data_IF_447944136290
#
_entry.id   IF_447944136290
#
_cell.length_a   1.000
_cell.length_b   1.000
_cell.length_c   1.000
_cell.angle_alpha   90.00
_cell.angle_beta   90.00
_cell.angle_gamma   90.00
#
_symmetry.space_group_name_H-M   'P 1'
#
loop_
_entity.id
_entity.type
_entity.pdbx_description
1 polymer ?
#
# COMPACT_ATOMS: atom_id res chain seq x y z
N UNK A 1 17.96 -15.20 -1.61
CA UNK A 1 16.69 -14.81 -2.62
C UNK A 1 15.78 -14.31 -1.22
N UNK A 2 15.30 -15.21 -0.23
CA UNK A 2 14.17 -15.20 1.09
C UNK A 2 14.36 -14.37 1.52
N UNK A 3 15.64 -13.91 2.10
CA UNK A 3 15.80 -11.99 2.45
C UNK A 3 15.14 -11.05 1.82
N UNK A 4 16.14 -10.89 0.64
CA UNK A 4 15.73 -9.80 -0.79
C UNK A 4 14.47 -9.30 -1.04
N UNK A 5 13.54 -10.66 -1.06
CA UNK A 5 11.85 -10.00 -0.93
C UNK A 5 11.08 -10.29 -0.15
N UNK A 6 11.62 -10.22 1.54
CA UNK A 6 11.01 -9.74 2.50
C UNK A 6 11.40 -7.79 2.45
N UNK A 7 12.42 -7.63 2.23
CA UNK A 7 12.68 -5.78 2.64
C UNK A 7 12.25 -5.16 1.08
N UNK A 8 11.86 -5.86 0.46
CA UNK A 8 11.15 -4.87 -1.31
C UNK A 8 9.73 -4.26 -0.29
N UNK A 9 8.91 -5.67 0.78
CA UNK A 9 7.70 -5.35 1.04
C UNK A 9 7.45 -4.03 2.02
N UNK A 10 8.70 -4.63 3.14
CA UNK A 10 8.71 -3.46 4.10
C UNK A 10 8.16 -1.52 3.58
N UNK A 11 8.76 -1.63 2.49
CA UNK A 11 8.60 -0.06 1.96
C UNK A 11 6.97 0.23 1.92
N UNK A 12 6.46 -0.68 1.32
CA UNK A 12 5.18 -0.53 0.81
C UNK A 12 4.27 -0.51 2.26
N UNK A 13 4.43 -0.83 3.42
CA UNK A 13 4.03 -0.81 4.67
C UNK A 13 3.51 0.54 4.77
N UNK A 14 4.79 1.71 4.57
CA UNK A 14 4.92 2.82 5.36
C UNK A 14 3.86 3.52 4.91
N UNK A 15 3.16 3.86 4.08
CA UNK A 15 1.48 4.50 3.79
C UNK A 15 0.48 3.37 4.11
N UNK A 16 0.67 2.23 4.51
CA UNK A 16 -0.35 1.28 5.12
C UNK A 16 -0.71 1.34 6.02
N UNK A 17 -0.18 2.07 7.59
CA UNK A 17 -0.88 2.50 8.63
C UNK A 17 -2.07 2.19 8.51
N UNK A 18 -2.60 3.43 7.78
CA UNK A 18 -4.32 2.97 7.55
C UNK A 18 -4.27 1.49 7.90
N UNK A 19 -4.10 0.30 7.41
CA UNK A 19 -4.46 -1.22 7.26
C UNK A 19 -4.08 -1.78 8.71
N UNK A 20 -3.29 -1.21 9.86
CA UNK A 20 -3.82 -1.34 11.21
C UNK A 20 -4.89 -0.99 12.13
N UNK A 21 -5.46 0.06 11.72
CA UNK A 21 -6.54 0.91 11.90
C UNK A 21 -7.96 -0.18 10.97
N UNK A 22 -7.84 -0.05 9.77
CA UNK A 22 -9.17 -0.82 9.41
C UNK A 22 -9.82 -2.22 9.98
N UNK A 23 -8.37 -3.14 10.82
CA UNK A 23 -8.29 -4.30 11.25
C UNK A 23 -8.88 -3.78 12.85
N UNK A 24 -8.74 -2.78 13.33
CA UNK A 24 -9.98 -2.42 15.25
C UNK A 24 -11.19 -2.06 14.13
N UNK A 25 -11.36 -1.62 13.50
CA UNK A 25 -12.69 -0.94 13.16
C UNK A 25 -13.53 -2.48 13.06
N UNK A 26 -12.96 -3.23 11.67
CA UNK A 26 -13.88 -4.09 10.93
C UNK A 26 -13.80 -5.63 11.71
N UNK A 27 -13.14 -5.98 13.23
CA UNK A 27 -13.85 -7.20 13.71
C UNK A 27 -15.09 -6.66 14.25
N UNK A 28 -16.35 -6.98 13.38
CA UNK A 28 -17.43 -7.16 14.21
C UNK A 28 -17.52 -8.16 14.90
N UNK A 29 -17.44 -7.62 16.39
CA UNK A 29 -18.58 -8.36 17.19
C UNK A 29 -19.86 -7.78 17.19
N UNK A 30 -20.78 -8.72 16.84
CA UNK A 30 -22.49 -8.48 16.00
C UNK A 30 -23.21 -7.46 16.77
N UNK A 31 -22.76 -6.91 18.06
CA UNK A 31 -23.44 -6.22 19.07
C UNK A 31 -22.72 -5.09 19.40
N UNK A 32 -21.81 -4.25 18.88
CA UNK A 32 -21.22 -3.30 19.04
C UNK A 32 -21.91 -1.81 18.19
N UNK A 33 -22.33 -0.88 18.71
CA UNK A 33 -22.48 0.57 17.51
C UNK A 33 -21.05 0.88 16.90
N UNK A 34 -21.25 1.52 15.72
CA UNK A 34 -20.15 1.57 15.36
C UNK A 34 -19.22 3.10 16.31
N UNK A 35 -19.68 3.88 17.16
CA UNK A 35 -19.41 4.62 18.01
C UNK A 35 -18.57 4.13 18.89
N UNK A 36 -19.33 2.35 19.31
CA UNK A 36 -18.47 2.00 20.51
C UNK A 36 -17.31 1.09 19.71
N UNK A 37 -17.36 0.31 18.63
CA UNK A 37 -15.96 0.01 17.93
C UNK A 37 -15.03 1.36 17.74
N UNK A 38 -15.41 2.55 17.25
CA UNK A 38 -14.04 3.75 17.10
C UNK A 38 -14.05 3.90 18.28
N UNK A 39 -14.69 3.84 19.40
CA UNK A 39 -14.19 4.57 20.90
C UNK A 39 -13.20 3.06 21.45
N UNK A 40 -13.42 1.77 21.17
CA UNK A 40 -12.21 0.91 21.11
C UNK A 40 -11.04 1.24 20.44
N UNK A 41 -11.08 1.33 19.19
CA UNK A 41 -9.67 1.86 18.31
C UNK A 41 -8.83 2.89 19.10
N UNK A 42 -10.02 3.75 19.23
CA UNK A 42 -9.28 5.05 20.05
C UNK A 42 -8.43 4.71 21.34
N UNK A 43 -8.75 3.69 22.36
CA UNK A 43 -7.71 2.94 23.09
C UNK A 43 -7.15 3.00 22.98
N UNK A 44 -6.80 2.08 21.65
CA UNK A 44 -5.13 1.24 21.05
C UNK A 44 -4.46 1.94 20.76
N UNK A 45 -5.09 3.61 20.49
CA UNK A 45 -4.15 4.70 19.92
C UNK A 45 -3.01 5.23 21.55
N UNK A 46 -1.95 5.56 20.99
CA UNK A 46 -1.21 5.74 19.63
C UNK A 46 -0.67 4.29 19.15
N UNK A 47 -1.09 3.94 18.02
CA UNK A 47 -0.78 2.75 17.24
C UNK A 47 0.09 3.45 16.01
N UNK A 48 1.35 2.67 16.07
CA UNK A 48 2.26 2.60 15.27
C UNK A 48 2.12 2.33 13.87
N UNK A 49 2.41 3.49 13.02
CA UNK A 49 2.70 3.19 11.44
C UNK A 49 3.82 2.61 11.11
N UNK A 50 3.87 1.33 10.19
CA UNK A 50 4.82 0.52 9.82
C UNK A 50 5.81 0.97 9.53
N UNK A 51 7.42 0.39 9.67
CA UNK A 51 8.68 1.48 10.35
C UNK A 51 8.80 1.87 11.38
N UNK A 52 7.76 2.51 12.33
CA UNK A 52 7.83 3.54 12.76
C UNK A 52 8.14 4.96 12.03
N UNK A 53 7.70 5.05 11.25
CA UNK A 53 7.84 6.60 10.75
C UNK A 53 6.43 7.18 10.75
N UNK A 54 5.80 7.18 11.91
CA UNK A 54 4.68 7.44 12.28
C UNK A 54 3.80 6.82 13.50
N UNK A 55 2.94 7.79 13.74
CA UNK A 55 1.79 6.89 14.50
C UNK A 55 0.02 7.47 14.27
N UNK A 56 -0.69 6.11 14.52
CA UNK A 56 -2.24 7.10 14.74
C UNK A 56 -2.27 7.25 15.95
N UNK A 57 -2.22 8.86 16.43
CA UNK A 57 -2.60 9.62 17.80
C UNK A 57 -4.23 9.29 17.87
N UNK A 58 -5.16 9.37 17.25
CA UNK A 58 -6.59 9.26 17.26
C UNK A 58 -7.13 8.83 16.78
N UNK A 59 -8.45 8.63 16.86
CA UNK A 59 -10.11 7.62 16.15
C UNK A 59 -10.94 8.38 16.41
N UNK A 60 -11.60 9.16 15.70
CA UNK A 60 -13.11 9.90 16.56
C UNK A 60 -13.76 9.92 15.45
N UNK A 61 -15.05 9.87 15.80
CA UNK A 61 -16.55 10.62 15.03
C UNK A 61 -17.06 12.02 15.21
N UNK A 62 -16.41 12.52 14.24
CA UNK A 62 -16.88 13.98 14.11
C UNK A 62 -17.37 14.37 12.97
N UNK A 63 -18.44 15.12 12.79
CA UNK A 63 -19.41 16.02 12.07
C UNK A 63 -19.40 15.22 10.62
N UNK A 64 -20.07 13.58 11.10
CA UNK A 64 -20.34 12.71 9.61
C UNK A 64 -19.44 12.04 9.37
N UNK A 65 -17.96 12.40 9.68
CA UNK A 65 -16.83 11.54 9.33
C UNK A 65 -15.79 10.65 10.75
N UNK A 66 -15.11 9.34 9.95
CA UNK A 66 -14.30 8.93 10.90
C UNK A 66 -13.01 9.33 10.79
N UNK A 67 -12.60 10.04 11.62
CA UNK A 67 -11.13 11.32 11.93
C UNK A 67 -10.28 10.19 12.25
N UNK A 68 -9.11 10.80 11.61
CA UNK A 68 -7.56 9.73 11.74
C UNK A 68 -7.02 11.18 12.00
N UNK A 69 -5.99 10.79 13.27
CA UNK A 69 -4.98 11.63 13.27
C UNK A 69 -3.94 11.25 13.43
N UNK A 70 -2.74 11.69 12.23
CA UNK A 70 -1.73 10.71 11.80
C UNK A 70 -0.45 11.64 11.98
N UNK A 71 0.39 11.28 13.37
CA UNK A 71 1.55 12.12 13.50
C UNK A 71 2.65 11.40 12.56
N UNK A 72 3.57 11.78 11.93
CA UNK A 72 4.87 11.37 11.12
C UNK A 72 5.62 12.11 11.64
N UNK A 73 7.20 11.31 11.41
CA UNK A 73 8.20 11.81 11.89
C UNK A 73 8.61 12.44 10.61
N UNK A 74 9.22 14.32 10.26
CA UNK A 74 9.16 14.85 9.51
C UNK A 74 10.97 14.40 8.69
N UNK A 75 11.82 13.43 8.92
CA UNK A 75 12.27 12.75 8.31
C UNK A 75 11.75 11.61 7.50
N UNK A 76 10.75 11.39 7.45
CA UNK A 76 10.27 10.20 6.52
C UNK A 76 9.27 11.09 5.55
N UNK A 77 8.72 11.76 6.06
CA UNK A 77 7.12 12.50 5.24
C UNK A 77 7.77 13.71 4.64
N UNK A 78 7.51 14.24 3.80
CA UNK A 78 7.39 15.61 3.47
C UNK A 78 5.50 15.55 3.07
N UNK A 79 5.30 16.43 4.09
CA UNK A 79 3.88 16.51 3.99
C UNK A 79 3.33 17.72 2.77
N UNK A 80 4.12 18.85 2.42
CA UNK A 80 4.13 19.49 1.45
C UNK A 80 3.78 18.68 0.05
N UNK A 81 3.73 17.56 0.00
CA UNK A 81 4.16 17.02 -1.17
C UNK A 81 2.35 16.40 -1.54
N UNK A 82 1.81 16.38 -0.15
CA UNK A 82 0.65 16.00 -0.19
C UNK A 82 -0.36 16.90 -0.45
N UNK A 83 -0.21 18.35 0.62
CA UNK A 83 -0.90 19.14 0.61
C UNK A 83 -0.74 19.98 -0.62
N UNK A 84 0.41 19.75 -2.01
CA UNK A 84 0.35 20.90 -3.06
C UNK A 84 -0.53 19.96 -4.11
N UNK A 85 -0.88 18.02 -4.27
CA UNK A 85 -1.60 18.04 -4.42
C UNK A 85 -2.82 16.59 -4.18
N UNK A 86 -3.86 17.91 -3.73
CA UNK A 86 -4.95 17.30 -3.15
C UNK A 86 -5.84 16.21 -3.37
N UNK A 87 -6.08 16.34 -4.98
CA UNK A 87 -7.18 15.26 -5.50
C UNK A 87 -6.43 13.64 -5.13
N UNK A 88 -4.89 14.00 -5.99
CA UNK A 88 -4.06 12.79 -5.93
C UNK A 88 -3.65 12.27 -4.80
N UNK A 89 -3.57 12.63 -3.61
CA UNK A 89 -3.54 12.68 -2.19
C UNK A 89 -4.97 12.12 -1.34
N UNK A 90 -6.00 12.54 -1.95
CA UNK A 90 -7.54 12.14 -1.93
C UNK A 90 -7.53 10.71 -2.18
N UNK A 91 -7.55 10.36 -4.12
CA UNK A 91 -7.07 9.25 -4.45
C UNK A 91 -6.46 8.21 -3.84
N UNK A 92 -5.13 8.51 -3.22
CA UNK A 92 -3.82 7.69 -2.60
C UNK A 92 -4.12 7.12 -1.25
N UNK A 93 -5.17 7.79 -0.39
CA UNK A 93 -5.63 7.72 0.82
C UNK A 93 -7.10 6.66 0.30
N UNK A 94 -7.92 7.07 -0.79
CA UNK A 94 -8.94 5.98 -0.71
C UNK A 94 -8.38 4.58 -1.56
N UNK A 95 -6.83 4.45 -2.02
CA UNK A 95 -6.28 3.31 -2.48
C UNK A 95 -5.88 2.39 -1.41
N UNK A 96 -4.89 3.32 -0.48
CA UNK A 96 -4.52 2.43 0.45
C UNK A 96 -5.96 2.42 1.69
N UNK A 97 -6.77 2.48 1.68
CA UNK A 97 -7.59 1.99 2.69
C UNK A 97 -8.66 0.86 1.63
N UNK A 98 -8.98 1.11 0.60
CA UNK A 98 -8.99 -0.32 -0.27
C UNK A 98 -7.59 -1.35 -0.23
N UNK A 99 -6.79 -1.27 -0.27
CA UNK A 99 -5.56 -2.28 -0.16
C UNK A 99 -5.40 -2.79 1.34
N UNK A 100 -6.13 -1.88 2.61
CA UNK A 100 -6.22 -2.50 3.82
C UNK A 100 -7.09 -3.92 4.19
N UNK A 101 -8.55 -3.35 3.34
CA UNK A 101 -9.88 -4.24 3.35
C UNK A 101 -9.25 -5.07 2.44
N UNK A 102 -8.41 -5.30 1.55
CA UNK A 102 -8.44 -5.85 0.14
C UNK A 102 -8.53 -7.70 0.83
N UNK A 103 -8.32 -8.00 1.39
CA UNK A 103 -7.92 -9.39 2.23
C UNK A 103 -9.57 -10.09 1.64
N UNK A 104 -10.23 -9.77 0.11
CA UNK A 104 -10.64 -11.15 -0.03
C UNK A 104 -12.42 -10.29 -0.25
N UNK A 105 -13.05 -9.18 -0.75
CA UNK A 105 -13.73 -8.25 -1.09
C UNK A 105 -14.52 -7.60 0.03
N UNK A 106 -13.70 -7.49 1.23
CA UNK A 106 -14.09 -7.02 2.45
C UNK A 106 -14.21 -4.94 2.05
N UNK A 107 -13.21 -4.92 1.00
CA UNK A 107 -12.81 -3.10 0.49
C UNK A 107 -14.15 -2.53 0.40
N UNK A 108 -15.01 -3.49 -1.02
CA UNK A 108 -16.66 -3.15 -0.81
C UNK A 108 -17.28 -3.18 0.37
N UNK A 109 -17.10 -3.74 1.19
CA UNK A 109 -18.17 -3.75 2.23
C UNK A 109 -18.30 -2.76 2.68
N UNK A 110 -16.95 -2.04 3.58
CA UNK A 110 -16.52 -1.27 4.31
C UNK A 110 -17.37 0.23 3.82
N UNK A 111 -16.42 0.43 2.35
CA UNK A 111 -17.26 1.15 1.16
C UNK A 111 -18.49 1.49 1.47
N UNK A 112 -19.19 0.45 1.26
CA UNK A 112 -20.69 0.52 1.23
C UNK A 112 -21.17 0.75 2.36
N UNK A 113 -20.48 0.63 3.72
CA UNK A 113 -21.32 0.96 5.19
C UNK A 113 -21.09 1.97 5.21
N UNK A 114 -19.96 2.50 4.65
CA UNK A 114 -19.54 4.00 4.90
C UNK A 114 -20.99 4.80 4.11
N UNK A 115 -21.14 4.52 2.91
CA UNK A 115 -22.30 5.48 2.20
C UNK A 115 -23.22 5.05 2.99
N UNK A 116 -23.95 3.92 3.02
CA UNK A 116 -25.28 3.30 3.75
C UNK A 116 -25.38 4.29 4.79
N UNK A 117 -24.18 4.58 5.84
CA UNK A 117 -24.44 5.57 7.24
C UNK A 117 -24.31 6.98 6.75
N UNK A 118 -23.92 7.47 5.25
CA UNK A 118 -23.52 8.76 5.43
C UNK A 118 -22.18 8.99 5.84
N UNK A 119 -21.32 8.19 5.96
CA UNK A 119 -20.11 8.69 6.88
C UNK A 119 -18.79 8.78 6.08
N UNK A 120 -18.09 9.96 6.26
CA UNK A 120 -16.80 10.03 5.53
C UNK A 120 -15.68 9.48 5.64
N UNK A 121 -14.73 9.62 5.44
CA UNK A 121 -13.38 9.20 5.87
C UNK A 121 -12.60 11.14 6.02
N UNK A 122 -11.90 11.28 7.34
CA UNK A 122 -11.29 12.32 7.48
C UNK A 122 -9.36 11.81 8.16
N UNK A 123 -8.30 12.42 7.37
CA UNK A 123 -7.13 12.14 7.62
C UNK A 123 -6.56 13.47 7.94
N UNK A 124 -6.18 14.14 9.04
CA UNK A 124 -5.61 14.89 9.77
C UNK A 124 -4.04 14.44 9.65
N UNK A 125 -3.00 14.89 8.94
CA UNK A 125 -1.87 14.65 9.24
C UNK A 125 -0.95 15.53 9.51
N UNK A 126 -0.53 15.48 10.42
CA UNK A 126 1.22 16.33 10.74
C UNK A 126 2.35 16.26 11.31
N UNK A 127 3.49 16.27 10.66
CA UNK A 127 4.82 15.91 10.71
C UNK A 127 5.61 17.40 11.90
N UNK A 128 4.92 17.83 12.88
CA UNK A 128 5.30 18.97 13.89
C UNK A 128 5.55 20.25 13.02
N UNK A 129 5.98 19.88 11.83
CA UNK A 129 6.44 21.50 11.05
C UNK A 129 5.30 21.98 10.11
N UNK A 130 4.70 21.45 9.55
CA UNK A 130 3.07 21.18 8.76
C UNK A 130 2.11 20.26 8.80
N UNK A 131 1.40 20.32 8.26
CA UNK A 131 -0.02 20.06 8.22
C UNK A 131 -1.11 19.46 6.90
N UNK A 132 -1.55 18.82 6.92
CA UNK A 132 -2.93 18.84 6.09
C UNK A 132 -4.49 18.10 6.09
N UNK A 133 -5.32 18.74 5.75
CA UNK A 133 -6.22 17.77 6.12
C UNK A 133 -6.60 16.97 4.69
N UNK A 134 -7.18 15.73 4.61
CA UNK A 134 -8.06 15.12 3.23
C UNK A 134 -9.15 14.44 3.90
N UNK A 135 -10.18 14.84 3.12
CA UNK A 135 -11.59 14.08 3.32
C UNK A 135 -12.27 13.06 2.24
N UNK A 136 -12.21 12.31 2.49
CA UNK A 136 -13.20 11.60 1.45
C UNK A 136 -14.42 11.34 1.73
N UNK A 137 -15.70 12.15 1.42
CA UNK A 137 -16.91 11.75 1.40
C UNK A 137 -17.47 11.38 1.25
N UNK A 138 -18.71 10.70 1.95
CA UNK A 138 -19.48 9.44 1.01
C UNK A 138 -19.55 9.34 -0.10
N UNK A 139 -20.46 10.84 -1.21
CA UNK A 139 -20.34 11.26 -2.37
C UNK A 139 -19.11 10.67 -3.11
N UNK A 140 -17.77 10.89 -2.62
CA UNK A 140 -16.53 10.65 -3.39
C UNK A 140 -16.20 9.45 -3.17
N UNK A 141 -16.85 8.69 -1.85
CA UNK A 141 -16.53 7.31 -2.07
C UNK A 141 -16.74 6.57 -3.07
N UNK A 142 -18.12 6.96 -3.35
CA UNK A 142 -19.38 6.21 -4.58
C UNK A 142 -18.73 6.82 -5.62
N UNK A 143 -18.16 7.74 -6.05
CA UNK A 143 -17.87 8.05 -7.27
C UNK A 143 -16.56 7.42 -7.28
N UNK A 144 -15.57 7.27 -6.51
CA UNK A 144 -14.03 6.48 -6.57
C UNK A 144 -14.80 5.08 -6.86
N UNK A 145 -15.46 4.14 -6.28
CA UNK A 145 -16.07 2.99 -6.77
C UNK A 145 -16.24 2.54 -8.27
N UNK A 146 -17.37 3.82 -8.70
CA UNK A 146 -17.70 4.14 -10.04
C UNK A 146 -16.22 3.83 -10.62
N UNK A 147 -15.49 4.51 -10.74
CA UNK A 147 -14.39 4.49 -11.51
C UNK A 147 -13.32 3.82 -11.55
N UNK A 148 -13.03 2.90 -10.20
CA UNK A 148 -12.34 1.80 -10.39
C UNK A 148 -13.27 0.72 -11.34
N UNK A 149 -14.67 0.33 -10.76
CA UNK A 149 -14.88 -0.29 -11.58
C UNK A 149 -15.35 -0.47 -13.33
N UNK A 150 -14.83 0.82 -13.36
CA UNK A 150 -14.86 0.84 -15.05
C UNK A 150 -13.90 0.99 -15.56
N UNK A 151 -12.25 1.73 -14.89
CA UNK A 151 -10.96 1.32 -14.97
C UNK A 151 -10.32 1.66 -14.05
N UNK A 152 -10.01 0.91 -13.31
CA UNK A 152 -9.27 0.73 -12.37
C UNK A 152 -7.53 1.34 -12.64
N UNK A 153 -6.90 1.11 -13.61
CA UNK A 153 -5.92 1.75 -13.76
C UNK A 153 -5.78 2.91 -13.77
N UNK A 154 -6.73 3.73 -14.89
CA UNK A 154 -6.45 5.20 -14.65
C UNK A 154 -7.06 5.75 -13.60
N UNK A 155 -8.28 5.36 -12.81
CA UNK A 155 -8.47 5.92 -11.45
C UNK A 155 -7.45 5.57 -10.47
N UNK A 156 -6.88 5.20 -10.56
CA UNK A 156 -5.36 4.98 -9.37
C UNK A 156 -4.27 5.12 -9.83
N UNK A 157 -4.34 5.93 -11.00
CA UNK A 157 -3.02 6.08 -11.81
C UNK A 157 -1.93 7.76 -11.45
N UNK A 158 -3.09 8.47 -10.90
CA UNK A 158 -2.04 9.89 -10.15
C UNK A 158 -1.90 9.15 -8.64
N UNK A 159 -2.38 8.43 -7.95
CA UNK A 159 -2.87 8.12 -6.62
C UNK A 159 -1.08 6.81 -6.72
N UNK A 160 -1.08 6.35 -7.73
CA UNK A 160 0.30 5.27 -7.33
C UNK A 160 1.76 6.42 -8.08
N UNK A 161 1.33 7.63 -9.07
CA UNK A 161 2.36 8.17 -8.68
C UNK A 161 2.69 8.98 -7.88
N UNK A 162 1.66 9.37 -6.89
CA UNK A 162 1.91 10.21 -5.63
C UNK A 162 2.57 9.39 -4.69
N UNK A 163 2.07 8.05 -4.66
CA UNK A 163 2.28 7.17 -3.41
C UNK A 163 4.00 7.14 -3.96
N UNK A 164 4.00 6.27 -4.92
CA UNK A 164 5.69 6.63 -5.51
C UNK A 164 6.42 7.64 -5.20
N UNK A 165 6.14 9.04 -5.15
CA UNK A 165 6.88 9.86 -5.53
C UNK A 165 7.69 10.27 -4.00
N UNK A 166 6.48 9.78 -3.13
CA UNK A 166 6.85 10.40 -1.31
C UNK A 166 7.07 8.63 -1.15
N UNK A 167 7.51 7.68 -1.53
CA UNK A 167 8.32 7.03 -1.24
C UNK A 167 9.65 6.66 -1.58
N UNK A 168 9.96 6.73 -2.87
CA UNK A 168 11.14 7.49 -3.39
C UNK A 168 12.21 8.30 -2.72
N UNK A 169 11.49 9.45 -2.18
CA UNK A 169 12.19 10.03 -1.33
C UNK A 169 13.21 8.99 0.10
N UNK A 170 12.68 8.08 0.34
CA UNK A 170 13.15 7.17 1.13
C UNK A 170 14.41 6.01 0.92
N UNK A 171 14.61 6.65 -0.45
CA UNK A 171 15.84 5.72 -1.59
C UNK A 171 17.18 5.86 -1.79
N UNK A 172 18.00 5.69 -1.87
CA UNK A 172 18.21 3.81 -2.24
C UNK A 172 18.39 3.73 -0.51
N UNK A 173 17.56 1.96 -0.96
CA UNK A 173 17.80 1.07 0.67
C UNK A 173 18.51 -0.06 0.14
N UNK A 174 19.35 -0.48 0.95
CA UNK A 174 20.06 -1.94 1.16
C UNK A 174 19.06 -3.08 1.54
N UNK A 175 19.13 -3.83 0.64
CA UNK A 175 18.27 -5.08 0.60
C UNK A 175 19.07 -6.02 1.28
N UNK A 176 20.48 -6.67 0.66
CA UNK A 176 21.42 -7.67 0.76
C UNK A 176 22.81 -7.26 0.43
N UNK A 177 23.72 -8.15 0.60
CA UNK A 177 24.95 -7.83 0.13
C UNK A 177 25.14 -7.38 -1.22
N UNK A 178 25.27 -6.29 -1.95
CA UNK A 178 25.00 -5.90 -3.49
C UNK A 178 24.29 -5.81 -3.96
N UNK A 179 22.91 -5.91 -3.06
CA UNK A 179 21.59 -5.51 -3.69
C UNK A 179 21.30 -4.16 -3.23
N UNK A 180 20.61 -2.90 -4.02
CA UNK A 180 20.27 -2.01 -3.29
C UNK A 180 18.60 -1.97 -3.89
N UNK A 181 17.55 -1.65 -3.09
CA UNK A 181 16.33 -0.94 -3.81
C UNK A 181 16.55 0.52 -4.35
N UNK A 182 16.28 0.85 -5.39
CA UNK A 182 16.42 2.32 -5.48
C UNK A 182 15.74 3.22 -5.93
N UNK A 183 14.05 2.61 -6.43
CA UNK A 183 12.75 3.65 -6.22
C UNK A 183 11.78 2.60 -7.08
N UNK A 184 10.80 3.21 -6.47
CA UNK A 184 9.07 2.58 -7.31
C UNK A 184 8.93 3.74 -8.59
N UNK A 185 8.07 2.86 -9.88
CA UNK A 185 7.71 3.65 -10.50
C UNK A 185 6.74 2.97 -10.96
N UNK A 186 5.51 3.96 -12.00
CA UNK A 186 4.41 2.99 -13.03
C UNK A 186 4.52 3.57 -14.69
N UNK A 187 5.06 2.41 -15.09
CA UNK A 187 5.37 2.08 -16.47
C UNK A 187 4.35 0.89 -16.98
N UNK A 188 3.86 1.68 -18.25
CA UNK A 188 3.01 0.65 -19.47
C UNK A 188 1.93 -0.21 -17.89
N UNK A 189 1.21 0.52 -17.00
CA UNK A 189 0.56 -0.70 -16.68
C UNK A 189 0.94 -1.17 -15.42
N UNK A 190 2.26 -1.27 -16.07
CA UNK A 190 3.16 -2.41 -14.43
C UNK A 190 3.97 -1.22 -13.37
N UNK A 191 3.72 -1.96 -11.99
CA UNK A 191 4.48 -0.99 -10.98
C UNK A 191 5.91 -1.36 -10.98
N UNK A 192 6.90 -0.78 -11.16
CA UNK A 192 8.37 -0.93 -11.30
C UNK A 192 8.89 -1.01 -10.10
N UNK A 193 9.48 -2.25 -9.31
CA UNK A 193 10.68 -1.77 -8.47
C UNK A 193 11.91 -2.21 -8.86
N UNK A 194 12.49 -0.91 -8.73
CA UNK A 194 14.09 -0.93 -9.33
C UNK A 194 14.86 -1.35 -8.10
N UNK A 195 16.22 -2.35 -8.75
CA UNK A 195 17.21 -3.08 -7.69
C UNK A 195 18.58 -3.04 -8.76
N UNK A 196 19.07 -2.14 -7.92
CA UNK A 196 20.58 -2.04 -8.38
C UNK A 196 21.31 -3.31 -7.85
N UNK A 197 21.90 -3.83 -9.07
CA UNK A 197 23.33 -5.16 -8.55
C UNK A 197 24.21 -4.98 -8.48
N UNK A 198 24.87 -5.36 -7.60
CA UNK A 198 26.19 -5.66 -7.85
C UNK A 198 26.95 -6.22 -8.82
N UNK A 199 27.47 -6.24 -9.77
CA UNK A 199 28.16 -7.21 -10.54
C UNK A 199 29.23 -7.58 -10.46
N UNK A 200 29.97 -7.40 -9.34
CA UNK A 200 31.34 -8.32 -9.04
C UNK A 200 30.44 -9.17 -8.24
N UNK A 201 29.49 -9.61 -8.07
CA UNK A 201 28.95 -10.96 -6.58
C UNK A 201 27.70 -11.56 -7.30
N UNK A 202 26.66 -10.60 -8.91
CA UNK A 202 25.91 -11.14 -9.41
C UNK A 202 25.93 -11.30 -11.18
N UNK A 203 25.89 -11.95 -11.27
CA UNK A 203 25.42 -11.59 -13.19
C UNK A 203 24.21 -11.78 -13.52
N UNK A 204 23.46 -9.88 -13.83
CA UNK A 204 22.35 -9.56 -14.28
C UNK A 204 21.68 -10.33 -15.26
N UNK A 205 22.27 -10.90 -16.13
CA UNK A 205 21.92 -12.11 -17.44
C UNK A 205 21.36 -13.10 -16.87
N UNK A 206 21.81 -13.90 -15.41
CA UNK A 206 21.70 -14.78 -14.85
C UNK A 206 20.07 -15.26 -14.51
N UNK A 207 19.71 -14.04 -13.99
CA UNK A 207 18.07 -13.92 -13.52
C UNK A 207 17.12 -13.86 -14.92
N UNK A 208 17.67 -14.24 -16.08
CA UNK A 208 16.63 -14.60 -17.00
C UNK A 208 16.27 -16.09 -16.87
N UNK A 209 17.28 -17.01 -16.60
CA UNK A 209 16.69 -18.21 -16.36
C UNK A 209 16.24 -19.05 -15.59
N UNK A 210 16.11 -17.66 -14.26
CA UNK A 210 14.89 -17.76 -13.35
C UNK A 210 13.79 -17.19 -13.15
N UNK A 211 13.42 -16.34 -14.08
CA UNK A 211 12.12 -15.38 -13.97
C UNK A 211 11.18 -16.18 -13.87
N UNK A 212 10.90 -17.04 -14.70
CA UNK A 212 9.56 -17.84 -14.25
C UNK A 212 9.34 -18.23 -13.07
N UNK A 213 10.04 -18.70 -12.10
CA UNK A 213 10.51 -19.03 -11.14
C UNK A 213 10.68 -18.27 -10.21
N UNK A 214 10.54 -16.93 -10.43
CA UNK A 214 11.02 -15.66 -9.58
C UNK A 214 9.08 -15.67 -9.17
N UNK A 215 8.34 -15.39 -10.24
CA UNK A 215 6.83 -15.10 -10.45
C UNK A 215 6.44 -15.93 -9.67
N UNK A 216 6.48 -17.45 -9.62
CA UNK A 216 5.24 -18.54 -9.04
C UNK A 216 6.11 -18.25 -7.77
N UNK A 217 7.30 -18.13 -7.45
CA UNK A 217 7.51 -17.87 -5.77
C UNK A 217 6.86 -16.33 -4.97
N UNK A 218 7.34 -15.67 -5.88
CA UNK A 218 6.28 -14.43 -5.19
C UNK A 218 4.70 -14.40 -5.07
N UNK A 219 4.38 -15.04 -5.75
CA UNK A 219 2.62 -15.39 -5.70
C UNK A 219 2.97 -16.43 -4.19
N UNK A 220 3.72 -17.08 -4.39
CA UNK A 220 3.39 -18.67 -3.50
C UNK A 220 3.68 -17.70 -2.22
N UNK A 221 5.10 -17.55 -2.07
CA UNK A 221 4.83 -16.47 -0.49
C UNK A 221 4.15 -14.99 -0.19
N UNK A 222 3.56 -14.14 -0.99
CA UNK A 222 2.42 -13.83 -0.66
C UNK A 222 1.51 -14.49 -0.22
N UNK A 223 1.22 -15.51 -0.99
CA UNK A 223 -0.25 -16.71 -0.53
C UNK A 223 0.13 -17.40 1.15
N UNK A 224 1.35 -17.63 0.82
CA UNK A 224 1.69 -18.21 2.38
C UNK A 224 1.99 -17.04 3.52
N UNK A 225 0.75 -15.64 3.48
CA UNK A 225 0.85 -14.85 4.60
C UNK A 225 2.35 -13.67 4.79
N UNK A 226 3.32 -13.89 3.86
CA UNK A 226 4.05 -12.67 3.89
C UNK A 226 3.23 -11.46 4.05
N UNK A 227 3.17 -11.14 4.71
CA UNK A 227 2.20 -9.49 4.30
C UNK A 227 2.59 -8.81 3.30
N UNK A 228 3.87 -8.03 3.58
CA UNK A 228 4.48 -6.97 2.66
C UNK A 228 4.28 -7.54 1.00
N UNK A 229 5.09 -9.04 0.61
CA UNK A 229 4.44 -8.72 -0.95
C UNK A 229 2.92 -9.64 -1.12
N UNK A 230 2.34 -9.87 -0.19
CA UNK A 230 0.86 -9.56 -0.01
C UNK A 230 0.09 -8.41 -0.36
N UNK A 231 0.52 -7.17 0.66
CA UNK A 231 0.18 -5.97 0.21
C UNK A 231 0.64 -5.70 -1.46
N UNK A 232 1.70 -5.61 -1.46
CA UNK A 232 1.88 -5.26 -3.21
C UNK A 232 1.12 -5.52 -4.34
N UNK A 233 0.84 -7.05 -4.15
CA UNK A 233 0.32 -7.95 -5.19
C UNK A 233 -1.25 -7.94 -5.29
N UNK A 234 -2.00 -7.51 -3.42
CA UNK A 234 -3.70 -6.52 -3.42
C UNK A 234 -3.30 -5.51 -3.99
N UNK A 235 -2.44 -4.36 -4.22
CA UNK A 235 -2.18 -3.22 -4.87
C UNK A 235 -2.50 -3.26 -6.12
N UNK A 236 -1.65 -4.48 -6.83
CA UNK A 236 -1.25 -4.78 -8.34
C UNK A 236 -2.99 -4.99 -8.76
N UNK A 237 -3.66 -5.93 -7.92
CA UNK A 237 -5.01 -6.50 -8.48
C UNK A 237 -5.70 -5.50 -8.19
N UNK A 238 -6.00 -4.57 -7.07
CA UNK A 238 -7.04 -3.95 -6.98
C UNK A 238 -6.94 -2.71 -8.33
N UNK A 239 -5.43 -2.20 -8.98
CA UNK A 239 -5.54 -0.70 -9.33
C UNK A 239 -5.38 -1.69 -11.28
N UNK A 240 -5.68 -3.48 -10.83
CA UNK A 240 -4.98 -3.99 -12.62
C UNK A 240 -4.11 -3.52 -13.54
N UNK A 241 -2.77 -3.65 -12.22
CA UNK A 241 -1.18 -3.22 -13.10
C UNK A 241 -0.60 -5.02 -12.72
N UNK A 242 0.12 -4.77 -13.59
CA UNK A 242 1.45 -6.07 -13.70
C UNK A 242 2.45 -5.74 -12.53
N UNK A 243 3.13 -6.38 -12.17
CA UNK A 243 4.27 -5.72 -11.69
C UNK A 243 6.01 -6.63 -12.12
N UNK A 244 7.05 -5.45 -12.19
CA UNK A 244 8.23 -5.51 -12.78
C UNK A 244 9.26 -5.18 -12.03
N UNK A 245 9.78 -6.66 -11.56
CA UNK A 245 11.21 -5.93 -10.99
C UNK A 245 12.44 -5.78 -12.15
N UNK A 246 13.10 -4.93 -12.17
CA UNK A 246 13.97 -4.29 -12.94
C UNK A 246 15.38 -3.81 -11.81
N UNK A 247 15.91 -5.07 -12.97
CA UNK A 247 17.41 -5.37 -12.20
C UNK A 247 18.69 -4.36 -12.90
N UNK A 248 18.95 -3.90 -12.47
CA UNK A 248 19.70 -2.74 -12.63
C UNK A 248 20.99 -2.75 -12.35
N UNK A 249 22.42 -3.43 -13.71
CA UNK A 249 24.26 -3.40 -12.85
C UNK A 249 24.31 -2.05 -12.88
N UNK A 250 24.89 -1.70 -11.36
CA UNK A 250 25.43 -0.86 -10.63
C UNK A 250 26.75 -0.11 -11.70
N UNK A 251 27.60 -1.23 -12.63
CA UNK A 251 28.53 -0.42 -13.24
C UNK A 251 28.22 -0.37 -14.48
N UNK A 252 27.53 -1.14 -15.15
CA UNK A 252 27.19 -1.80 -16.86
C UNK A 252 25.83 -0.45 -17.28
N UNK A 253 24.85 -1.06 -16.48
CA UNK A 253 23.88 0.08 -16.39
C UNK A 253 23.14 -0.75 -17.13
N UNK A 254 23.19 -1.96 -17.42
CA UNK A 254 22.43 -3.22 -18.45
C UNK A 254 20.91 -3.46 -17.43
N UNK A 255 20.37 -3.55 -17.73
CA UNK A 255 18.77 -3.95 -17.39
C UNK A 255 18.13 -5.22 -17.09
N UNK A 256 17.56 -6.03 -16.37
CA UNK A 256 16.79 -7.30 -16.77
C UNK A 256 15.52 -7.01 -15.97
N UNK A 257 14.35 -7.15 -16.77
CA UNK A 257 12.93 -7.01 -16.24
C UNK A 257 12.48 -8.35 -16.13
N UNK A 258 11.93 -8.82 -14.44
CA UNK A 258 11.04 -10.03 -14.24
C UNK A 258 9.84 -9.46 -14.17
N UNK A 259 9.10 -9.68 -15.03
CA UNK A 259 7.58 -9.59 -15.30
C UNK A 259 6.90 -10.41 -14.47
N UNK A 260 5.94 -9.87 -13.90
CA UNK A 260 4.14 -10.50 -12.79
C UNK A 260 3.06 -10.06 -13.63
N UNK A 261 2.68 -10.46 -14.92
CA UNK A 261 1.35 -10.03 -15.33
C UNK A 261 0.27 -9.65 -14.56
N UNK A 262 -0.69 -8.82 -14.87
CA UNK A 262 -1.97 -8.45 -13.79
C UNK A 262 -2.77 -9.59 -14.11
N UNK A 263 -2.91 -10.07 -14.96
CA UNK A 263 -3.70 -11.29 -15.69
C UNK A 263 -3.59 -12.87 -14.76
N UNK A 264 -2.10 -12.98 -14.29
CA UNK A 264 -1.45 -13.66 -13.60
C UNK A 264 -1.66 -13.73 -11.81
N UNK A 265 -1.40 -12.77 -11.62
CA UNK A 265 -1.43 -11.70 -10.04
C UNK A 265 -3.71 -11.97 -9.29
N UNK A 266 -3.97 -11.91 -10.81
CA UNK A 266 -5.60 -11.79 -10.44
C UNK A 266 -5.85 -13.30 -10.21
N UNK A 267 -5.37 -14.20 -11.08
CA UNK A 267 -5.79 -15.20 -11.16
C UNK A 267 -5.35 -15.98 -9.54
N UNK A 268 -4.20 -16.17 -9.15
CA UNK A 268 -3.19 -16.50 -8.14
C UNK A 268 -3.57 -15.74 -6.93
N UNK A 269 -4.39 -14.73 -6.64
CA UNK A 269 -4.47 -13.92 -5.55
C UNK A 269 -5.29 -14.01 -5.12
N UNK A 270 -6.40 -15.31 -4.98
CA UNK A 270 -7.87 -14.91 -4.59
C UNK A 270 -8.10 -16.27 -3.05
N UNK A 271 -6.97 -16.74 -2.94
CA UNK A 271 -7.21 -17.30 -1.20
C UNK A 271 -6.34 -16.46 0.04
N UNK A 272 -7.87 -16.04 0.94
CA UNK A 272 -8.01 -15.17 1.77
C UNK A 272 -6.68 -16.35 3.03
N UNK A 273 -5.43 -15.89 3.24
CA UNK A 273 -4.71 -16.25 4.38
C UNK A 273 -5.49 -16.66 5.32
N UNK A 274 -5.06 -18.18 5.25
CA UNK A 274 -5.72 -19.07 6.51
C UNK A 274 -5.11 -18.61 7.82
N UNK A 275 -5.50 -17.68 8.82
CA UNK A 275 -5.26 -17.15 9.97
C UNK A 275 -5.28 -18.41 10.84
N UNK A 276 -4.10 -19.17 10.69
CA UNK A 276 -3.98 -20.27 11.66
C UNK A 276 -3.70 -19.50 13.27
N UNK A 277 -5.19 -19.60 13.94
CA UNK A 277 -5.32 -19.00 15.02
C UNK A 277 -4.50 -20.03 16.12
N UNK A 278 -3.27 -19.73 16.56
CA UNK A 278 -3.07 -21.01 17.80
C UNK A 278 -2.83 -19.83 18.92
#
# INVERSE_FOLDING_TARGET
MKKTLKIIGILFLILMGLGSLTKAIVKPVAADSLEEQIRRANRDCPIPVANGVGQVSSISLEDGFIVYKLDYKPEYINIDVYRNNPEATRDMFYLAFLCVNGQGGHSDMMSNELIKRGLGLRIVASNGVSSFTSELSPTYIKEMQNRINVNPTKALHDALKLKFETENCTFPIKIDEGMILKGLGLEDNNIIVEVGIDENLYDVASFAAVSDEFADNIITEANNGDPELGALLDLCKISHTGLTYRLIGNYSKNHYDMNISSSLIRQNRNVPPQVNIH
#
